data_IF_951908515713
#
_entry.id   IF_951908515713
#
_cell.length_a   1.000
_cell.length_b   1.000
_cell.length_c   1.000
_cell.angle_alpha   90.00
_cell.angle_beta   90.00
_cell.angle_gamma   90.00
#
_symmetry.space_group_name_H-M   'P 1'
#
loop_
_entity.id
_entity.type
_entity.pdbx_description
1 polymer ?
#
# COMPACT_ATOMS: atom_id res chain seq x y z
N UNK A 1 -8.12 25.03 -4.75
CA UNK A 1 -8.44 23.72 -4.98
C UNK A 1 -8.33 22.89 -4.02
N UNK A 2 -7.07 23.28 -2.67
CA UNK A 2 -6.94 22.06 -1.78
C UNK A 2 -8.19 22.07 -0.79
N UNK A 3 -9.57 23.28 -0.69
CA UNK A 3 -10.71 22.34 0.00
C UNK A 3 -11.75 21.56 -0.61
N UNK A 4 -11.49 21.91 -1.86
CA UNK A 4 -12.33 20.70 -2.76
C UNK A 4 -11.86 19.56 -2.59
N UNK A 5 -10.27 19.25 -2.25
CA UNK A 5 -9.27 18.16 -2.82
C UNK A 5 -9.82 17.39 -1.11
N UNK A 6 -9.60 17.89 -0.22
CA UNK A 6 -9.77 17.73 1.31
C UNK A 6 -11.36 17.15 1.70
N UNK A 7 -12.41 17.94 0.78
CA UNK A 7 -13.82 17.25 0.68
C UNK A 7 -13.95 16.28 0.27
N UNK A 8 -13.14 15.87 -1.29
CA UNK A 8 -13.12 14.44 -2.20
C UNK A 8 -12.41 13.48 -0.95
N UNK A 9 -11.38 13.75 -0.68
CA UNK A 9 -11.00 12.69 0.82
C UNK A 9 -11.31 12.31 1.77
N UNK A 10 -12.70 13.19 2.04
CA UNK A 10 -13.38 12.70 3.58
C UNK A 10 -14.44 11.89 2.54
N UNK A 11 -14.92 12.26 1.76
CA UNK A 11 -15.96 11.62 1.39
C UNK A 11 -15.90 10.21 0.17
N UNK A 12 -14.35 9.73 -0.04
CA UNK A 12 -13.95 8.58 -0.56
C UNK A 12 -13.91 7.96 0.78
N UNK A 13 -13.26 8.47 2.16
CA UNK A 13 -13.31 7.89 3.24
C UNK A 13 -14.63 6.99 3.23
N UNK A 14 -15.38 7.89 3.50
CA UNK A 14 -16.98 7.63 4.11
C UNK A 14 -17.58 6.71 2.50
N UNK A 15 -17.60 6.56 1.67
CA UNK A 15 -17.62 5.88 0.61
C UNK A 15 -16.98 4.44 0.60
N UNK A 16 -15.79 4.56 0.91
CA UNK A 16 -15.13 3.23 1.49
C UNK A 16 -15.47 2.44 2.48
N UNK A 17 -15.67 2.86 3.53
CA UNK A 17 -16.68 2.67 4.68
C UNK A 17 -17.76 1.91 4.37
N UNK A 18 -18.52 2.49 3.69
CA UNK A 18 -20.21 1.61 3.37
C UNK A 18 -19.70 1.05 2.47
N UNK A 19 -18.87 1.18 1.39
CA UNK A 19 -18.51 -0.42 0.50
C UNK A 19 -18.12 -1.25 1.29
N UNK A 20 -17.19 -1.01 2.22
CA UNK A 20 -17.32 -2.48 2.70
C UNK A 20 -17.94 -3.22 3.68
N UNK A 21 -18.72 -2.36 4.40
CA UNK A 21 -20.04 -2.98 4.85
C UNK A 21 -20.89 -3.27 4.31
N UNK A 22 -21.29 -2.86 3.38
CA UNK A 22 -22.02 -3.83 2.40
C UNK A 22 -21.38 -4.57 1.83
N UNK A 23 -20.42 -4.99 1.56
CA UNK A 23 -19.83 -6.02 0.98
C UNK A 23 -19.56 -7.29 2.02
N UNK A 24 -18.99 -6.65 3.65
CA UNK A 24 -19.37 -7.58 4.83
C UNK A 24 -20.60 -8.48 4.95
N UNK A 25 -21.77 -7.41 5.00
CA UNK A 25 -23.11 -7.46 4.83
C UNK A 25 -23.53 -8.77 3.86
N UNK A 26 -22.89 -8.40 2.47
CA UNK A 26 -23.55 -9.73 1.39
C UNK A 26 -22.44 -10.87 1.51
N UNK A 27 -22.02 -10.99 2.54
CA UNK A 27 -21.27 -12.19 2.01
C UNK A 27 -21.72 -13.05 3.58
N UNK A 28 -22.80 -12.08 4.30
CA UNK A 28 -23.11 -13.64 5.34
C UNK A 28 -25.09 -13.52 5.45
N UNK A 29 -25.61 -12.63 4.68
CA UNK A 29 -27.32 -13.08 4.18
C UNK A 29 -27.66 -13.76 2.92
N UNK A 30 -27.98 -14.78 3.07
CA UNK A 30 -28.96 -15.00 2.36
C UNK A 30 -29.64 -14.01 1.27
N UNK A 31 -30.21 -13.36 1.62
CA UNK A 31 -31.33 -12.79 1.11
C UNK A 31 -31.50 -10.98 1.12
N UNK A 32 -29.99 -10.01 0.76
CA UNK A 32 -29.84 -8.85 1.14
C UNK A 32 -30.70 -7.77 0.98
N UNK A 33 -31.32 -8.09 -0.31
CA UNK A 33 -32.46 -7.37 -0.97
C UNK A 33 -33.49 -6.84 0.41
N UNK A 34 -33.87 -7.49 1.09
CA UNK A 34 -35.36 -7.25 2.31
C UNK A 34 -34.66 -6.87 3.23
N UNK A 35 -33.21 -6.73 3.98
CA UNK A 35 -32.96 -6.05 4.54
C UNK A 35 -32.33 -4.62 4.59
N UNK A 36 -33.43 -4.05 5.85
CA UNK A 36 -33.60 -2.85 5.33
C UNK A 36 -31.94 -2.01 5.79
N UNK A 37 -31.47 -2.40 6.60
CA UNK A 37 -30.08 -1.58 6.63
C UNK A 37 -29.13 -1.87 5.69
N UNK A 38 -29.40 -3.28 4.87
CA UNK A 38 -28.16 -3.23 3.63
C UNK A 38 -29.29 -1.82 2.78
N UNK A 39 -29.84 -1.50 2.60
CA UNK A 39 -30.66 -0.91 1.47
C UNK A 39 -30.69 -0.16 2.12
N UNK A 40 -30.71 0.55 3.26
CA UNK A 40 -30.13 2.25 3.60
C UNK A 40 -28.17 2.38 3.73
N UNK A 41 -28.41 1.69 3.34
CA UNK A 41 -26.37 1.77 3.18
C UNK A 41 -26.53 1.75 2.20
N UNK A 42 -26.74 1.15 0.86
CA UNK A 42 -27.03 1.68 -0.38
C UNK A 42 -27.45 2.49 -1.05
N UNK A 43 -28.07 2.90 -0.34
CA UNK A 43 -28.34 4.25 -0.95
C UNK A 43 -27.40 5.48 -0.53
N UNK A 44 -27.35 5.37 0.62
CA UNK A 44 -25.98 6.20 0.99
C UNK A 44 -24.39 6.24 0.56
N UNK A 45 -24.38 4.88 -0.26
CA UNK A 45 -23.00 4.68 -1.04
C UNK A 45 -23.47 5.18 -1.87
N UNK A 46 -25.24 5.14 -2.60
CA UNK A 46 -24.99 6.05 -3.95
C UNK A 46 -24.67 7.74 -3.92
N UNK A 47 -25.51 8.07 -2.65
CA UNK A 47 -25.47 9.98 -2.55
C UNK A 47 -23.65 10.34 -2.15
N UNK A 48 -22.81 9.15 -1.76
CA UNK A 48 -21.27 9.56 -1.30
C UNK A 48 -20.62 8.97 -2.85
N UNK A 49 -20.68 8.40 -3.59
CA UNK A 49 -20.69 8.21 -5.15
C UNK A 49 -21.24 9.38 -6.26
N UNK A 50 -22.39 9.71 -5.85
CA UNK A 50 -22.49 11.04 -6.61
C UNK A 50 -21.97 12.20 -6.28
N UNK A 51 -21.89 12.63 -4.76
CA UNK A 51 -20.61 13.63 -4.54
C UNK A 51 -19.70 13.22 -4.51
N UNK A 52 -19.23 12.21 -5.04
CA UNK A 52 -17.38 12.21 -5.76
C UNK A 52 -17.59 12.34 -6.61
N UNK A 53 -18.51 12.06 -7.83
CA UNK A 53 -18.67 12.30 -9.28
C UNK A 53 -18.27 13.79 -9.42
N UNK A 54 -19.10 14.55 -8.57
CA UNK A 54 -19.58 15.86 -8.48
C UNK A 54 -18.23 16.54 -8.35
N UNK A 55 -17.35 16.44 -7.07
CA UNK A 55 -16.49 17.12 -6.88
C UNK A 55 -14.95 16.64 -7.51
N UNK A 56 -14.68 15.51 -8.41
CA UNK A 56 -14.08 15.28 -9.64
C UNK A 56 -14.62 16.45 -10.45
N UNK A 57 -15.60 16.58 -11.03
CA UNK A 57 -16.05 17.91 -11.87
C UNK A 57 -15.31 18.89 -11.77
N UNK A 58 -16.06 19.30 -10.02
CA UNK A 58 -15.72 20.70 -9.82
C UNK A 58 -13.99 20.79 -9.27
N UNK A 59 -13.01 20.33 -9.50
CA UNK A 59 -11.89 20.12 -9.41
C UNK A 59 -11.44 19.62 -10.74
N UNK A 60 -11.81 19.74 -11.91
CA UNK A 60 -11.64 19.28 -13.38
C UNK A 60 -11.88 21.16 -13.55
N UNK A 61 -13.25 20.93 -13.56
CA UNK A 61 -13.63 22.52 -14.10
C UNK A 61 -12.66 23.54 -13.51
N UNK A 62 -11.91 23.99 -12.15
CA UNK A 62 -11.33 24.21 -11.50
C UNK A 62 -9.37 24.27 -12.19
N UNK A 63 -9.03 23.06 -12.59
CA UNK A 63 -8.14 22.88 -13.29
C UNK A 63 -7.88 23.45 -14.49
N UNK A 64 -9.10 23.66 -15.26
CA UNK A 64 -9.50 24.36 -16.63
C UNK A 64 -9.42 25.55 -16.82
N UNK A 65 -10.08 26.47 -15.58
CA UNK A 65 -10.37 28.03 -15.66
C UNK A 65 -9.23 28.54 -15.54
N UNK A 66 -9.54 29.71 -16.91
CA UNK A 66 -8.27 30.92 -16.25
C UNK A 66 -7.53 31.86 -15.54
N UNK A 67 -8.27 31.03 -14.45
CA UNK A 67 -7.56 31.93 -13.02
C UNK A 67 -6.60 30.92 -12.45
N UNK A 68 -5.80 29.58 -13.12
CA UNK A 68 -4.59 28.82 -12.68
C UNK A 68 -3.60 29.48 -12.99
N UNK A 69 -2.48 29.73 -12.40
CA UNK A 69 -1.28 30.55 -12.38
C UNK A 69 -0.27 29.54 -12.09
N UNK A 70 0.88 29.54 -12.31
CA UNK A 70 1.73 28.82 -12.73
C UNK A 70 2.76 28.28 -11.59
N UNK A 71 2.34 29.09 -10.35
CA UNK A 71 2.72 28.93 -8.85
C UNK A 71 1.29 27.78 -8.76
N UNK A 72 0.19 27.33 -9.10
CA UNK A 72 -0.52 26.56 -8.48
C UNK A 72 -0.38 25.40 -9.60
N UNK A 73 -0.07 25.25 -10.38
CA UNK A 73 0.79 24.27 -11.22
C UNK A 73 1.62 23.59 -10.76
N UNK A 74 2.42 24.37 -10.00
CA UNK A 74 3.94 23.82 -9.57
C UNK A 74 3.49 23.00 -8.03
N UNK A 75 2.60 23.50 -7.22
CA UNK A 75 1.82 23.04 -6.03
C UNK A 75 1.62 21.78 -6.39
N UNK A 76 0.62 22.18 -7.46
CA UNK A 76 -0.45 20.72 -7.62
C UNK A 76 0.63 19.24 -8.28
N UNK A 77 2.10 19.94 -8.79
CA UNK A 77 2.85 18.81 -9.30
C UNK A 77 3.78 18.28 -8.09
N UNK A 78 4.46 19.15 -7.08
CA UNK A 78 4.81 18.85 -5.63
C UNK A 78 4.32 17.94 -4.90
N UNK A 79 2.50 18.06 -5.07
CA UNK A 79 1.38 17.25 -4.02
C UNK A 79 1.26 16.23 -4.86
N UNK A 80 1.60 15.85 -6.11
CA UNK A 80 1.25 14.53 -6.95
C UNK A 80 2.22 13.71 -5.81
N UNK A 81 3.65 14.37 -5.29
CA UNK A 81 4.83 13.43 -5.43
C UNK A 81 5.28 13.35 -3.65
N UNK A 82 4.32 13.81 -3.39
CA UNK A 82 5.13 14.22 -1.88
C UNK A 82 3.96 13.97 -0.52
N UNK A 83 3.22 13.04 -0.43
CA UNK A 83 2.87 12.20 0.21
C UNK A 83 4.03 11.16 0.88
N UNK A 84 5.18 12.12 1.33
CA UNK A 84 5.74 10.98 2.51
C UNK A 84 4.44 10.70 3.49
N UNK A 85 3.68 9.63 3.13
CA UNK A 85 3.41 8.76 4.06
C UNK A 85 4.31 8.26 4.55
N UNK A 86 4.61 8.17 5.76
CA UNK A 86 5.79 7.66 6.92
C UNK A 86 5.34 6.54 6.41
N UNK A 87 6.33 5.58 5.99
CA UNK A 87 6.43 4.45 5.67
C UNK A 87 6.32 3.45 6.05
N UNK A 88 5.41 2.96 7.09
CA UNK A 88 5.41 1.61 7.66
C UNK A 88 5.77 0.60 7.43
N UNK A 89 7.11 -0.08 8.02
CA UNK A 89 7.29 -1.15 7.70
C UNK A 89 6.36 -2.19 7.61
N UNK A 90 6.21 -3.08 6.42
CA UNK A 90 5.20 -4.28 5.67
C UNK A 90 5.76 -5.39 6.76
N UNK A 91 6.00 -5.26 7.95
CA UNK A 91 6.11 -6.99 8.85
C UNK A 91 6.52 -6.08 10.08
N UNK A 92 6.27 -5.23 10.62
CA UNK A 92 6.85 -5.05 12.22
C UNK A 92 6.13 -3.43 12.34
N UNK A 93 5.59 -2.68 11.84
CA UNK A 93 4.59 -1.70 11.82
C UNK A 93 5.50 -0.31 12.35
N UNK A 94 6.41 -0.40 12.20
CA UNK A 94 7.37 0.80 13.13
C UNK A 94 8.01 1.60 11.61
N UNK A 95 8.16 2.81 11.53
CA UNK A 95 8.57 3.83 10.42
C UNK A 95 9.72 4.21 10.49
N UNK A 96 10.91 3.66 11.51
CA UNK A 96 12.18 4.14 11.54
C UNK A 96 12.79 3.14 10.64
N UNK A 97 12.56 2.85 9.75
CA UNK A 97 13.53 1.69 8.73
C UNK A 97 12.59 1.10 7.56
N UNK A 98 13.16 0.52 6.17
CA UNK A 98 12.69 0.39 5.42
C UNK A 98 12.12 -0.91 5.35
N UNK A 99 11.02 -1.98 4.84
CA UNK A 99 10.54 -2.85 4.68
C UNK A 99 11.66 -4.01 4.32
N UNK A 100 12.73 -3.77 3.33
CA UNK A 100 13.78 -4.55 3.03
C UNK A 100 14.93 -4.75 3.93
N UNK A 101 15.28 -4.14 5.44
CA UNK A 101 15.72 -3.83 6.20
C UNK A 101 15.36 -4.75 7.79
N UNK A 102 14.26 -5.21 7.47
CA UNK A 102 13.35 -4.98 9.06
C UNK A 102 14.29 -6.30 9.55
N UNK A 103 14.64 -5.72 11.16
CA UNK A 103 15.00 -7.35 11.59
C UNK A 103 14.22 -8.49 11.75
N UNK A 104 12.80 -7.73 12.11
CA UNK A 104 11.47 -8.64 12.21
C UNK A 104 11.63 -9.75 11.35
N UNK A 105 11.32 -9.16 10.12
CA UNK A 105 11.37 -9.64 8.85
C UNK A 105 12.67 -10.96 8.44
N UNK A 106 13.50 -10.74 8.56
CA UNK A 106 14.46 -11.66 9.21
C UNK A 106 14.74 -12.85 9.70
N UNK A 107 14.09 -12.36 10.99
CA UNK A 107 13.57 -13.66 12.11
C UNK A 107 12.46 -14.61 11.39
N UNK A 108 11.80 -14.06 10.55
CA UNK A 108 10.11 -14.61 10.15
C UNK A 108 10.88 -15.87 9.26
N UNK A 109 9.64 -16.67 8.82
CA UNK A 109 9.77 -18.10 8.04
C UNK A 109 8.84 -17.42 6.65
N UNK A 110 9.43 -17.46 5.36
CA UNK A 110 8.96 -17.20 4.24
C UNK A 110 7.23 -17.35 4.21
N UNK A 111 6.76 -18.30 4.74
CA UNK A 111 5.51 -18.53 4.68
C UNK A 111 4.66 -17.32 5.71
N UNK A 112 5.32 -17.07 6.77
CA UNK A 112 4.74 -15.79 7.88
C UNK A 112 4.97 -14.67 6.94
N UNK A 113 6.25 -14.00 6.30
CA UNK A 113 6.54 -12.80 5.46
C UNK A 113 5.62 -13.17 4.42
N UNK A 114 5.20 -13.54 3.71
CA UNK A 114 3.81 -13.78 2.55
C UNK A 114 2.88 -13.78 3.25
N UNK A 115 2.39 -13.99 4.40
CA UNK A 115 1.07 -13.77 5.09
C UNK A 115 1.16 -12.16 5.75
N UNK A 116 1.79 -11.65 5.94
CA UNK A 116 1.86 -10.65 6.42
C UNK A 116 1.96 -9.52 5.31
N UNK A 117 2.34 -9.75 4.31
CA UNK A 117 2.07 -9.01 2.76
C UNK A 117 1.22 -9.29 2.06
N UNK A 118 0.30 -10.77 2.52
CA UNK A 118 -0.95 -10.40 1.79
C UNK A 118 -1.93 -9.81 2.34
N UNK A 119 -2.18 -9.81 3.99
CA UNK A 119 -2.82 -8.71 5.05
C UNK A 119 -2.83 -7.70 4.81
N UNK A 120 -1.35 -7.10 4.14
CA UNK A 120 -1.42 -5.42 4.03
C UNK A 120 -1.89 -5.27 2.99
N UNK A 121 -1.87 -6.10 1.92
CA UNK A 121 -2.04 -5.48 0.21
C UNK A 121 -0.42 -5.21 -0.18
N UNK A 122 0.90 -5.55 0.28
CA UNK A 122 2.24 -5.33 0.10
C UNK A 122 2.56 -6.18 -1.40
N UNK A 123 2.95 -5.51 -2.07
CA UNK A 123 3.56 -6.00 -2.81
C UNK A 123 4.96 -7.21 -2.68
N UNK A 124 4.69 -8.79 -3.33
CA UNK A 124 5.94 -9.45 -2.78
C UNK A 124 7.56 -9.38 -2.99
N UNK A 125 7.43 -8.39 -4.07
CA UNK A 125 8.62 -8.05 -4.98
C UNK A 125 9.92 -6.55 -4.53
N UNK A 126 9.02 -5.56 -4.27
CA UNK A 126 9.11 -4.25 -3.93
C UNK A 126 8.76 -4.08 -2.36
N UNK A 127 8.28 -4.87 -1.65
CA UNK A 127 7.44 -4.61 -0.54
C UNK A 127 6.62 -3.31 -0.29
N UNK A 128 6.53 -2.53 -1.71
CA UNK A 128 5.28 -1.19 -1.56
C UNK A 128 3.70 -1.64 -1.45
N UNK A 129 2.67 -0.70 -0.89
CA UNK A 129 1.76 -1.30 -0.72
C UNK A 129 1.31 -0.76 -2.31
N UNK A 130 -0.03 -1.00 -2.96
CA UNK A 130 -0.79 -0.27 -4.01
C UNK A 130 -0.93 -1.52 -5.00
N UNK A 131 0.26 -2.13 -5.21
CA UNK A 131 -0.21 -2.85 -6.22
C UNK A 131 0.25 -4.88 -5.77
N UNK A 132 0.14 -5.35 -6.78
CA UNK A 132 0.39 -7.06 -6.79
C UNK A 132 1.70 -7.10 -7.30
N UNK A 133 2.73 -8.21 -7.20
CA UNK A 133 3.51 -8.79 -8.18
C UNK A 133 3.87 -8.77 -9.34
N UNK A 134 2.60 -9.27 -9.82
CA UNK A 134 1.92 -9.20 -11.21
C UNK A 134 2.26 -8.02 -12.13
N UNK A 135 1.88 -6.83 -11.61
CA UNK A 135 2.06 -5.68 -11.95
C UNK A 135 2.56 -4.66 -11.22
N UNK A 136 3.83 -5.32 -10.54
CA UNK A 136 5.33 -4.68 -10.08
C UNK A 136 6.11 -4.33 -11.18
N UNK A 137 6.49 -2.55 -11.71
CA UNK A 137 7.14 -2.64 -12.40
C UNK A 137 8.54 -2.31 -12.23
N UNK A 138 8.64 -2.03 -10.53
CA UNK A 138 10.05 -1.71 -10.20
C UNK A 138 10.87 -2.64 -10.50
N UNK A 139 11.82 -2.50 -10.65
CA UNK A 139 13.22 -3.71 -10.84
C UNK A 139 13.55 -3.93 -9.58
N UNK A 140 13.75 -5.01 -9.05
CA UNK A 140 14.72 -5.45 -7.69
C UNK A 140 14.62 -7.41 -8.14
N UNK A 141 16.60 -6.90 -7.76
CA UNK A 141 17.24 -8.11 -8.18
C UNK A 141 17.63 -9.06 -6.42
N UNK A 142 17.55 -10.09 -6.41
CA UNK A 142 17.60 -10.78 -4.94
C UNK A 142 19.72 -10.81 -5.44
N UNK A 143 20.25 -10.01 -4.33
CA UNK A 143 21.62 -10.63 -3.57
C UNK A 143 21.86 -11.55 -4.07
N UNK A 144 21.11 -12.86 -3.23
CA UNK A 144 21.57 -14.17 -3.17
C UNK A 144 20.96 -14.76 -4.40
N UNK A 145 20.32 -15.04 -5.06
CA UNK A 145 19.60 -16.16 -5.69
C UNK A 145 19.47 -15.39 -7.15
N UNK A 146 19.28 -14.18 -6.94
CA UNK A 146 19.29 -13.49 -8.48
C UNK A 146 17.76 -13.13 -9.10
N UNK A 147 16.81 -13.50 -8.05
CA UNK A 147 15.46 -13.32 -8.89
C UNK A 147 15.14 -11.82 -8.12
N UNK A 148 13.80 -11.54 -9.03
CA UNK A 148 12.71 -10.34 -8.67
C UNK A 148 12.36 -9.89 -7.63
N UNK A 149 13.23 -10.32 -6.52
CA UNK A 149 12.68 -9.96 -5.08
C UNK A 149 13.49 -9.08 -4.26
N UNK A 150 13.93 -8.46 -2.78
CA UNK A 150 14.81 -8.63 -1.84
C UNK A 150 14.85 -9.50 -1.56
N UNK A 151 16.63 -9.05 -0.82
CA UNK A 151 17.17 -10.63 -0.25
C UNK A 151 16.58 -10.79 0.70
N UNK A 152 16.04 -10.40 1.89
CA UNK A 152 14.78 -10.54 3.12
C UNK A 152 13.79 -11.50 2.54
N UNK A 153 13.42 -11.61 1.23
CA UNK A 153 11.88 -12.42 1.04
C UNK A 153 12.87 -13.53 0.63
N UNK A 154 14.17 -13.67 0.61
CA UNK A 154 15.06 -15.07 -0.31
C UNK A 154 14.67 -16.44 0.26
N UNK A 155 13.83 -17.22 -0.78
CA UNK A 155 14.45 -18.66 -0.08
C UNK A 155 15.52 -19.03 0.90
N UNK A 156 16.66 -18.35 -0.14
CA UNK A 156 17.78 -19.23 0.13
C UNK A 156 19.01 -18.93 0.94
N UNK A 157 18.26 -17.60 1.83
CA UNK A 157 18.95 -16.74 2.72
C UNK A 157 19.58 -17.76 4.16
N UNK A 158 18.41 -18.38 4.53
CA UNK A 158 18.90 -19.84 5.23
C UNK A 158 20.04 -20.48 5.26
N UNK A 159 20.24 -20.71 3.54
CA UNK A 159 21.38 -21.82 3.33
C UNK A 159 22.73 -20.75 3.59
N UNK A 160 22.94 -19.40 3.05
CA UNK A 160 24.04 -18.46 3.10
C UNK A 160 25.05 -18.67 4.51
N UNK A 161 23.95 -17.96 5.65
CA UNK A 161 24.08 -17.69 6.51
C UNK A 161 24.50 -19.26 7.85
N UNK A 162 24.57 -20.09 7.20
CA UNK A 162 25.16 -21.55 8.28
C UNK A 162 26.43 -21.44 7.26
N UNK A 163 26.84 -20.86 6.54
CA UNK A 163 28.17 -21.04 5.93
C UNK A 163 29.26 -20.19 6.07
N UNK A 164 29.14 -19.27 6.53
CA UNK A 164 29.80 -18.38 7.25
C UNK A 164 30.57 -18.35 8.66
N UNK A 165 30.69 -19.40 9.25
CA UNK A 165 31.02 -19.25 10.67
C UNK A 165 32.03 -19.66 11.09
N UNK A 166 32.36 -20.59 9.95
CA UNK A 166 34.15 -21.17 9.87
C UNK A 166 35.35 -20.73 9.04
N UNK A 167 35.64 -19.38 9.07
CA UNK A 167 36.64 -18.60 8.42
C UNK A 167 37.48 -17.53 9.40
N UNK A 168 37.32 -17.68 10.80
CA UNK A 168 38.22 -16.84 11.39
C UNK A 168 39.05 -17.53 12.27
N UNK A 169 40.12 -18.33 12.38
CA UNK A 169 41.57 -18.63 12.94
C UNK A 169 42.28 -19.65 12.29
N UNK A 170 43.43 -18.78 12.00
CA UNK A 170 44.78 -19.38 12.08
C UNK A 170 45.30 -18.33 10.74
N UNK A 171 46.27 -17.12 11.46
CA UNK A 171 46.72 -16.58 10.62
C UNK A 171 47.88 -15.91 11.50
N UNK A 172 48.47 -16.44 12.99
CA UNK A 172 49.63 -16.19 13.65
C UNK A 172 50.70 -17.27 13.86
N UNK A 173 51.61 -17.51 13.39
CA UNK A 173 52.70 -17.98 13.72
C UNK A 173 54.16 -17.33 13.08
N UNK A 174 54.57 -16.09 13.45
CA UNK A 174 56.09 -16.12 13.71
C UNK A 174 56.78 -17.01 14.35
#
# INVERSE_FOLDING_TARGET
>A
MEALKLKRKTVRSAFTRLFNHLDESAKTEANIADDLDCLATFQLLGEKNNELLQLNEDILNLLMSEEINEDDIEKESRSAGNQKSVLKCAFCDKNNHESKECHVARNLDLSEKMNRLKKRGCCFRCLSNGHVSKLCRVQVNCGICGQRHHAVMCPDRKTVESSNSQEATESSIH
#
